data_IF_826609617988
#
_entry.id   IF_826609617988
#
_cell.length_a   1.000
_cell.length_b   1.000
_cell.length_c   1.000
_cell.angle_alpha   90.00
_cell.angle_beta   90.00
_cell.angle_gamma   90.00
#
_symmetry.space_group_name_H-M   'P 1'
#
loop_
_entity.id
_entity.type
_entity.pdbx_description
1 polymer ?
#
# COMPACT_ATOMS: atom_id res chain seq x y z
N UNK A 1 6.67 -9.39 -3.88
CA UNK A 1 5.84 -7.64 -3.69
C UNK A 1 5.13 -7.28 -2.91
N UNK A 2 4.01 -8.19 -2.78
CA UNK A 2 2.98 -7.75 -1.49
C UNK A 2 3.03 -8.67 -0.53
N UNK A 3 3.94 -9.72 -0.16
CA UNK A 3 4.18 -10.08 0.51
C UNK A 3 5.66 -9.23 1.71
N UNK A 4 6.31 -8.74 0.76
CA UNK A 4 7.24 -8.22 1.24
C UNK A 4 7.02 -7.02 1.98
N UNK A 5 5.48 -6.21 1.72
CA UNK A 5 5.42 -5.31 2.37
C UNK A 5 4.07 -5.93 3.51
N UNK A 6 3.42 -7.06 3.68
CA UNK A 6 2.80 -7.65 4.38
C UNK A 6 3.59 -8.14 5.66
N UNK A 7 4.97 -8.67 5.03
CA UNK A 7 5.36 -8.48 6.20
C UNK A 7 6.40 -7.84 6.73
N UNK A 8 6.36 -6.83 6.69
CA UNK A 8 6.96 -5.18 6.85
C UNK A 8 7.03 -5.31 8.66
N UNK A 9 7.99 -4.88 8.95
CA UNK A 9 8.20 -4.59 10.56
C UNK A 9 8.52 -3.25 10.87
N UNK A 10 8.01 -2.92 12.07
CA UNK A 10 7.96 -1.49 12.15
C UNK A 10 8.91 -0.90 12.38
N UNK A 11 10.14 -1.56 12.47
CA UNK A 11 11.70 -1.49 12.32
C UNK A 11 12.12 -0.53 11.28
N UNK A 12 11.62 -1.29 10.57
CA UNK A 12 11.65 -1.00 8.51
C UNK A 12 10.77 0.56 8.06
N UNK A 13 9.70 0.51 8.99
CA UNK A 13 9.59 2.14 8.85
C UNK A 13 10.12 3.01 9.54
N UNK A 14 10.47 4.59 9.40
CA UNK A 14 10.76 5.82 9.63
C UNK A 14 10.35 6.98 9.29
N UNK A 15 9.85 6.73 10.15
CA UNK A 15 8.88 9.05 9.91
C UNK A 15 9.11 9.64 10.63
N UNK A 16 8.97 11.15 9.81
CA UNK A 16 9.49 12.31 10.39
C UNK A 16 10.75 13.21 10.07
N UNK A 17 11.46 12.80 9.26
CA UNK A 17 12.84 12.39 8.49
C UNK A 17 12.68 13.83 7.98
N UNK A 18 13.71 14.47 7.50
CA UNK A 18 14.05 16.11 7.15
C UNK A 18 15.12 16.19 6.11
N UNK A 19 14.79 16.55 4.83
CA UNK A 19 16.30 16.81 3.94
C UNK A 19 15.70 18.11 3.18
N UNK A 20 17.10 18.85 2.93
CA UNK A 20 16.86 19.91 2.17
C UNK A 20 16.67 19.65 0.69
N UNK A 21 15.42 20.55 0.06
CA UNK A 21 15.60 20.50 -1.31
C UNK A 21 16.70 21.00 -2.25
N UNK A 22 17.21 19.37 -3.49
CA UNK A 22 17.88 20.08 -4.07
C UNK A 22 17.80 21.37 -5.23
N UNK A 23 16.50 21.89 -5.60
CA UNK A 23 16.07 22.57 -6.43
C UNK A 23 15.47 23.99 -5.28
N UNK A 24 15.29 24.11 -4.35
CA UNK A 24 14.84 25.42 -3.67
C UNK A 24 15.02 25.48 -2.49
N UNK A 25 16.24 25.14 -1.70
CA UNK A 25 16.49 25.28 -0.38
C UNK A 25 15.55 25.04 0.98
N UNK A 26 14.48 24.83 0.50
CA UNK A 26 12.94 24.42 1.40
C UNK A 26 13.11 22.82 2.11
N UNK A 27 12.74 22.65 3.09
CA UNK A 27 12.75 21.91 4.10
C UNK A 27 11.82 20.70 3.82
N UNK A 28 12.17 19.94 3.42
CA UNK A 28 11.26 18.77 2.95
C UNK A 28 11.11 17.70 3.81
N UNK A 29 9.95 17.13 4.29
CA UNK A 29 9.54 16.05 5.18
C UNK A 29 9.32 15.02 4.46
N UNK A 30 9.45 13.67 4.96
CA UNK A 30 9.66 12.82 4.48
C UNK A 30 9.42 11.44 5.30
N UNK A 31 8.84 10.13 5.25
CA UNK A 31 9.47 8.83 5.69
C UNK A 31 10.09 8.02 4.74
N UNK A 32 10.41 7.02 5.29
CA UNK A 32 11.14 5.92 4.49
C UNK A 32 10.27 4.59 5.15
N UNK A 33 10.59 3.29 4.22
CA UNK A 33 10.04 1.91 4.69
C UNK A 33 11.70 0.87 3.83
N UNK A 34 11.03 0.19 4.68
CA UNK A 34 12.50 -0.73 3.73
C UNK A 34 12.10 -2.22 3.97
N UNK A 35 11.88 -2.95 2.10
CA UNK A 35 11.74 -4.41 1.95
C UNK A 35 12.58 -4.95 2.09
N UNK A 36 12.79 -5.99 2.80
CA UNK A 36 13.97 -7.07 2.80
C UNK A 36 13.22 -8.67 1.67
N UNK A 37 13.96 -9.19 1.59
CA UNK A 37 14.02 -10.68 1.39
C UNK A 37 12.91 -10.36 -0.58
N UNK A 38 13.20 -9.89 -1.45
CA UNK A 38 13.27 -9.92 -2.43
C UNK A 38 13.38 -11.06 -3.30
N UNK A 39 12.40 -11.78 -3.36
CA UNK A 39 12.67 -13.45 -4.25
C UNK A 39 13.21 -12.89 -5.94
N UNK A 40 13.69 -12.12 -5.85
CA UNK A 40 14.38 -11.44 -7.54
C UNK A 40 16.03 -11.15 -7.37
N UNK A 41 16.35 -11.30 -5.57
CA UNK A 41 17.86 -10.68 -5.66
C UNK A 41 18.60 -12.13 -5.17
N UNK A 42 19.55 -12.77 -5.39
CA UNK A 42 20.37 -13.84 -5.28
C UNK A 42 21.24 -13.36 -3.80
N UNK A 43 20.65 -12.45 -3.45
CA UNK A 43 21.36 -11.71 -2.11
C UNK A 43 20.47 -11.55 -1.14
N UNK A 44 20.17 -12.56 -0.07
CA UNK A 44 19.32 -12.76 0.94
C UNK A 44 19.17 -11.69 2.15
N UNK A 45 20.43 -10.82 1.81
CA UNK A 45 20.66 -9.32 2.71
C UNK A 45 20.64 -8.13 1.66
N UNK A 46 19.66 -8.55 0.50
CA UNK A 46 19.66 -7.08 -0.03
C UNK A 46 18.45 -6.03 -0.02
N UNK A 47 18.09 -5.52 0.44
CA UNK A 47 17.29 -4.46 1.17
C UNK A 47 17.09 -3.43 0.28
N UNK A 48 16.03 -2.80 0.12
CA UNK A 48 15.46 -1.28 -0.82
C UNK A 48 14.84 -0.94 -0.01
N UNK A 49 15.49 0.66 0.50
CA UNK A 49 14.45 1.62 1.19
C UNK A 49 13.90 2.57 0.01
N UNK A 50 12.60 2.58 0.29
CA UNK A 50 11.95 3.80 -0.74
C UNK A 50 11.24 5.20 -0.11
N UNK A 51 11.51 6.27 -0.07
CA UNK A 51 10.89 7.59 0.33
C UNK A 51 9.44 7.53 0.41
N UNK A 52 8.68 7.93 1.68
CA UNK A 52 7.45 8.43 1.66
C UNK A 52 7.49 9.84 1.76
N UNK A 53 6.89 10.54 0.61
CA UNK A 53 6.52 12.00 0.40
C UNK A 53 4.89 12.23 0.63
N UNK A 54 5.13 13.79 1.05
CA UNK A 54 3.92 14.44 0.62
C UNK A 54 3.05 14.20 -1.14
N UNK A 55 2.05 13.49 -1.17
CA UNK A 55 1.91 13.98 -2.55
C UNK A 55 0.91 15.18 -2.56
N UNK A 56 0.82 15.25 -3.79
CA UNK A 56 -0.21 16.63 -4.04
C UNK A 56 -1.86 16.11 -3.49
N UNK A 57 -2.56 17.70 -3.32
CA UNK A 57 -4.02 17.53 -3.55
C UNK A 57 -4.93 17.00 -3.78
N UNK A 58 -4.54 16.30 -5.28
CA UNK A 58 -5.22 15.36 -6.23
C UNK A 58 -5.10 14.22 -5.66
N UNK A 59 -3.95 13.30 -4.96
CA UNK A 59 -3.60 11.81 -4.06
C UNK A 59 -3.25 11.77 -3.19
N UNK A 60 -4.39 13.28 -2.08
CA UNK A 60 -3.89 12.90 -0.88
C UNK A 60 -4.42 11.48 -0.06
N UNK A 61 -5.55 10.75 -0.69
CA UNK A 61 -6.35 10.46 -0.19
C UNK A 61 -5.29 8.80 -0.38
N UNK A 62 -4.49 8.62 -0.69
CA UNK A 62 -3.60 7.59 -1.15
C UNK A 62 -2.40 7.68 -0.32
N UNK A 63 -2.00 8.61 0.63
CA UNK A 63 -0.97 9.15 0.86
C UNK A 63 -0.27 8.67 2.20
N UNK A 64 0.36 7.60 1.73
CA UNK A 64 0.88 6.85 2.98
C UNK A 64 2.02 7.52 3.66
N UNK A 65 2.21 8.59 3.75
CA UNK A 65 3.05 9.82 4.82
C UNK A 65 1.82 10.47 5.88
N UNK A 66 0.83 10.22 5.56
CA UNK A 66 -0.73 10.63 5.94
C UNK A 66 -0.94 9.29 6.99
N UNK A 67 -1.54 8.10 5.92
CA UNK A 67 -2.26 7.43 6.71
C UNK A 67 -1.24 6.32 7.47
N UNK A 68 0.24 5.93 7.30
CA UNK A 68 1.15 5.06 8.26
C UNK A 68 1.05 5.24 9.42
N UNK A 69 1.12 7.05 9.98
CA UNK A 69 1.43 7.26 11.04
C UNK A 69 0.14 7.53 11.74
N UNK A 70 -0.70 7.45 11.52
CA UNK A 70 -2.31 7.30 11.54
C UNK A 70 -2.56 6.31 12.21
N UNK A 71 -2.32 5.37 11.65
CA UNK A 71 -2.61 4.05 11.80
C UNK A 71 -1.69 3.49 13.07
N UNK A 72 -0.64 4.03 13.46
CA UNK A 72 0.06 3.68 14.40
C UNK A 72 -0.45 4.15 15.47
N UNK A 73 -0.71 5.59 15.25
CA UNK A 73 -1.13 6.49 16.46
C UNK A 73 -2.85 5.91 16.80
N UNK A 74 -3.57 5.32 16.02
CA UNK A 74 -5.06 4.33 15.99
C UNK A 74 -4.70 3.03 17.11
N UNK A 75 -3.60 2.61 16.49
CA UNK A 75 -3.36 0.78 17.04
C UNK A 75 -2.95 1.68 18.40
N UNK A 76 -2.21 2.70 19.07
CA UNK A 76 -1.60 2.61 20.26
C UNK A 76 -2.90 3.02 21.11
N UNK A 77 -3.86 4.03 20.60
CA UNK A 77 -4.58 4.66 20.99
C UNK A 77 -5.97 4.06 21.36
N UNK A 78 -6.26 3.42 20.15
CA UNK A 78 -7.92 2.60 20.11
C UNK A 78 -7.45 0.87 20.66
N UNK A 79 -6.39 0.49 19.90
CA UNK A 79 -5.81 -1.43 20.70
C UNK A 79 -5.19 -1.30 21.31
N UNK A 80 -4.75 -0.16 22.10
CA UNK A 80 -3.63 -0.38 23.55
C UNK A 80 -2.74 -0.84 23.36
N UNK A 81 -2.02 -0.69 22.04
CA UNK A 81 -0.76 -1.50 21.90
C UNK A 81 0.69 -0.23 21.84
N UNK A 82 1.54 -1.28 22.08
CA UNK A 82 2.79 -0.41 22.26
C UNK A 82 3.63 -1.05 21.41
N UNK A 83 3.96 -0.36 20.30
CA UNK A 83 4.71 -0.59 19.60
C UNK A 83 6.05 -1.13 19.40
N UNK A 84 6.20 -2.04 19.31
CA UNK A 84 8.10 -3.06 19.25
C UNK A 84 8.70 -3.16 18.23
N UNK A 85 9.83 -2.86 17.53
CA UNK A 85 10.24 -2.91 16.31
C UNK A 85 10.36 -4.51 15.47
N UNK A 86 9.92 -5.26 16.56
CA UNK A 86 9.37 -6.17 15.63
C UNK A 86 8.51 -6.70 15.20
N UNK A 87 7.45 -5.44 15.65
CA UNK A 87 6.11 -5.89 15.51
C UNK A 87 5.55 -5.38 13.91
N UNK A 88 4.47 -6.56 13.58
CA UNK A 88 4.07 -6.60 12.26
C UNK A 88 3.41 -5.26 11.86
N UNK A 89 3.73 -4.15 11.12
CA UNK A 89 2.51 -2.93 10.39
C UNK A 89 1.51 -3.32 10.17
N UNK A 90 1.51 -4.60 9.19
CA UNK A 90 0.11 -5.19 8.77
C UNK A 90 -0.38 -6.01 9.61
N UNK A 91 -0.91 -5.95 10.40
CA UNK A 91 -1.23 -7.37 11.56
C UNK A 91 -2.75 -8.03 10.77
N UNK A 92 -2.60 -9.25 11.53
CA UNK A 92 -2.97 -10.49 10.99
C UNK A 92 -4.68 -10.59 11.70
N UNK A 93 -5.44 -10.41 10.71
CA UNK A 93 -6.95 -9.84 11.13
C UNK A 93 -7.69 -10.94 11.24
N UNK A 94 -8.57 -11.21 12.24
CA UNK A 94 -9.93 -12.49 12.63
C UNK A 94 -10.59 -11.43 12.06
N UNK A 95 -11.84 -13.13 12.32
CA UNK A 95 -13.66 -12.50 11.81
C UNK A 95 -13.47 -11.46 10.76
N UNK A 96 -12.55 -11.56 9.40
CA UNK A 96 -13.19 -10.73 8.46
C UNK A 96 -14.42 -11.43 7.78
N UNK A 97 -14.87 -10.49 7.21
CA UNK A 97 -16.51 -10.43 7.17
C UNK A 97 -16.38 -11.42 5.53
N UNK A 98 -16.95 -12.71 5.71
CA UNK A 98 -17.01 -13.94 4.24
C UNK A 98 -17.51 -12.70 3.55
N UNK A 99 -16.83 -12.36 2.48
CA UNK A 99 -17.51 -11.90 0.76
C UNK A 99 -18.45 -13.06 0.58
N UNK A 100 -19.53 -12.96 0.34
CA UNK A 100 -20.81 -14.40 0.09
C UNK A 100 -19.80 -15.06 -1.47
N UNK A 101 -19.04 -15.64 -1.26
CA UNK A 101 -19.17 -16.71 -2.26
C UNK A 101 -20.19 -17.47 -2.74
N UNK A 102 -20.92 -17.58 -4.01
CA UNK A 102 -22.05 -18.57 -4.13
C UNK A 102 -23.57 -17.72 -4.34
N UNK A 103 -24.26 -17.35 -5.45
CA UNK A 103 -25.77 -17.17 -5.15
C UNK A 103 -26.51 -16.27 -3.90
N UNK A 104 -26.56 -14.87 -3.90
CA UNK A 104 -27.38 -14.27 -3.54
C UNK A 104 -27.73 -13.62 -4.27
N UNK A 105 -28.92 -13.99 -4.68
CA UNK A 105 -30.59 -13.47 -4.94
C UNK A 105 -30.66 -11.66 -4.23
N UNK A 106 -30.95 -11.09 -4.86
CA UNK A 106 -30.70 -9.32 -4.55
C UNK A 106 -31.59 -9.39 -3.23
N UNK A 107 -31.33 -9.41 -2.16
CA UNK A 107 -32.21 -8.28 -1.08
C UNK A 107 -31.23 -7.96 0.34
N UNK A 108 -31.26 -6.74 0.23
CA UNK A 108 -31.11 -5.65 0.93
C UNK A 108 -29.35 -5.59 1.28
N UNK A 109 -29.28 -4.04 1.43
CA UNK A 109 -27.94 -3.23 1.65
C UNK A 109 -27.81 -3.89 2.74
N UNK A 110 -26.88 -4.68 3.03
CA UNK A 110 -26.12 -5.35 4.42
C UNK A 110 -24.63 -5.07 3.58
N UNK A 111 -24.19 -4.08 3.36
CA UNK A 111 -22.62 -3.71 2.88
C UNK A 111 -21.85 -4.76 4.39
N UNK A 112 -20.85 -5.08 3.88
CA UNK A 112 -19.68 -5.59 4.73
C UNK A 112 -18.98 -4.87 5.65
N UNK A 113 -19.44 -4.77 7.34
CA UNK A 113 -19.01 -4.26 8.21
C UNK A 113 -17.99 -4.57 8.81
N UNK A 114 -16.86 -3.66 9.08
CA UNK A 114 -15.68 -4.40 9.71
C UNK A 114 -15.76 -4.53 11.23
N UNK A 115 -17.03 -3.91 11.65
CA UNK A 115 -17.63 -3.68 12.76
C UNK A 115 -16.72 -4.40 14.30
N UNK A 116 -16.76 -6.10 13.75
CA UNK A 116 -16.24 -7.34 14.39
C UNK A 116 -14.99 -7.69 13.98
N UNK A 117 -13.98 -6.91 13.46
CA UNK A 117 -12.98 -7.69 12.68
C UNK A 117 -11.84 -7.73 13.98
N UNK A 118 -11.41 -8.52 14.65
CA UNK A 118 -10.44 -8.90 15.61
C UNK A 118 -8.91 -8.65 15.01
N UNK A 119 -8.23 -8.28 16.07
CA UNK A 119 -6.71 -8.19 15.29
C UNK A 119 -6.10 -9.32 16.19
N UNK A 120 -4.95 -9.98 15.65
CA UNK A 120 -3.70 -10.88 16.25
C UNK A 120 -2.61 -10.59 16.00
N UNK A 121 -1.61 -9.45 17.16
CA UNK A 121 -0.74 -9.90 17.23
C UNK A 121 0.67 -10.97 16.97
N UNK A 122 1.64 -10.43 16.91
CA UNK A 122 2.48 -11.08 16.15
C UNK A 122 2.51 -11.76 15.25
N UNK A 123 1.56 -12.02 14.28
CA UNK A 123 1.68 -12.12 12.56
C UNK A 123 0.74 -11.92 11.86
N UNK A 124 1.53 -11.54 10.75
CA UNK A 124 1.08 -10.74 10.16
C UNK A 124 -0.32 -10.83 8.50
N UNK A 125 -0.90 -10.01 7.99
CA UNK A 125 -1.79 -10.19 7.16
C UNK A 125 -1.55 -11.33 6.39
N UNK A 126 -2.21 -12.19 6.05
CA UNK A 126 -2.51 -13.38 4.67
C UNK A 126 -2.48 -12.54 3.62
N UNK A 127 -2.26 -13.03 2.63
CA UNK A 127 -2.16 -12.60 1.62
C UNK A 127 -4.68 -13.04 1.05
N UNK A 128 -5.08 -14.13 1.42
CA UNK A 128 -6.06 -14.11 1.25
C UNK A 128 -6.93 -13.39 1.98
N UNK A 129 -6.58 -12.83 3.27
CA UNK A 129 -7.74 -11.85 3.69
C UNK A 129 -7.21 -10.35 3.02
N UNK A 130 -5.89 -10.46 2.88
CA UNK A 130 -5.64 -8.66 1.83
C UNK A 130 -6.72 -8.86 0.98
N UNK A 131 -6.22 -9.77 0.14
CA UNK A 131 -7.55 -9.86 -1.00
C UNK A 131 -9.13 -9.67 -0.81
N UNK A 132 -9.27 -10.43 0.05
CA UNK A 132 -10.25 -10.15 0.96
C UNK A 132 -11.25 -8.74 1.22
N UNK A 133 -10.20 -8.30 1.86
CA UNK A 133 -10.46 -7.04 2.63
C UNK A 133 -10.84 -5.79 0.84
N UNK A 134 -9.39 -5.82 -0.02
CA UNK A 134 -10.00 -5.49 -1.25
C UNK A 134 -10.58 -5.55 -1.41
N UNK A 135 -11.78 -6.84 -1.93
CA UNK A 135 -12.85 -6.73 -2.61
C UNK A 135 -14.26 -6.19 -1.71
N UNK A 136 -14.27 -5.98 -0.25
CA UNK A 136 -14.73 -5.96 0.37
C UNK A 136 -15.22 -4.40 0.05
N UNK A 137 -13.57 -3.59 0.03
CA UNK A 137 -13.70 -1.71 0.07
C UNK A 137 -13.98 -1.53 -1.79
N UNK A 138 -13.46 -2.57 -2.65
CA UNK A 138 -14.00 -2.51 -3.91
C UNK A 138 -15.81 -2.34 -3.83
N UNK A 139 -15.93 -3.50 -3.46
CA UNK A 139 -18.04 -3.67 -3.52
C UNK A 139 -18.36 -2.09 -2.91
N UNK A 140 -18.18 -2.04 -1.35
CA UNK A 140 -18.55 -0.26 -1.08
C UNK A 140 -18.40 0.44 -1.65
N UNK A 141 -17.19 0.44 -2.64
CA UNK A 141 -16.66 1.82 -3.90
C UNK A 141 -17.83 1.61 -5.18
N UNK A 142 -18.13 0.89 -5.26
CA UNK A 142 -18.70 0.12 -6.19
C UNK A 142 -18.29 -0.01 -7.56
N UNK A 143 -16.93 -0.49 -7.03
CA UNK A 143 -16.31 -0.86 -8.58
C UNK A 143 -15.46 -2.39 -8.49
N UNK A 144 -16.65 -3.00 -8.03
CA UNK A 144 -16.50 -4.78 -8.53
C UNK A 144 -16.95 -5.13 -9.30
N UNK A 145 -17.34 -3.89 -10.49
CA UNK A 145 -17.92 -4.57 -11.60
C UNK A 145 -17.39 -3.65 -12.89
N UNK A 146 -17.23 -4.35 -13.70
CA UNK A 146 -16.59 -3.68 -15.25
C UNK A 146 -17.97 -3.17 -16.12
N UNK A 147 -18.28 -2.26 -17.29
CA UNK A 147 -18.79 -1.41 -18.10
C UNK A 147 -19.99 -2.73 -18.27
N UNK A 148 -19.48 -3.99 -18.42
CA UNK A 148 -20.13 -4.97 -19.02
C UNK A 148 -21.50 -5.78 -17.69
N UNK A 149 -20.95 -5.45 -17.18
CA UNK A 149 -21.75 -6.10 -15.82
C UNK A 149 -20.78 -7.27 -14.83
N UNK A 150 -19.66 -7.41 -15.34
CA UNK A 150 -18.85 -8.95 -14.86
C UNK A 150 -17.86 -8.15 -13.36
N UNK A 151 -17.78 -9.51 -12.88
CA UNK A 151 -17.46 -9.08 -11.88
C UNK A 151 -15.88 -8.90 -11.52
N UNK A 152 -15.59 -7.80 -11.48
CA UNK A 152 -13.73 -7.44 -10.78
C UNK A 152 -13.05 -7.72 -9.64
N UNK A 153 -12.39 -9.17 -9.71
CA UNK A 153 -11.54 -9.34 -8.76
C UNK A 153 -10.04 -8.46 -8.64
N UNK A 154 -10.00 -7.68 -7.98
CA UNK A 154 -8.92 -7.07 -7.68
C UNK A 154 -7.95 -8.01 -6.68
N UNK A 155 -6.79 -7.58 -7.14
CA UNK A 155 -5.14 -8.62 -6.71
C UNK A 155 -4.22 -7.62 -6.06
N UNK A 156 -3.60 -8.24 -5.24
CA UNK A 156 -2.63 -7.26 -4.51
C UNK A 156 -1.62 -6.67 -5.79
N UNK A 157 -1.89 -7.22 -6.87
CA UNK A 157 -1.00 -6.63 -7.85
C UNK A 157 -1.75 -5.61 -9.21
N UNK A 158 -2.80 -5.01 -8.20
CA UNK A 158 -3.23 -4.01 -9.03
C UNK A 158 -2.75 -2.56 -8.46
N UNK A 159 -2.35 -2.41 -7.38
CA UNK A 159 -1.96 -1.09 -6.64
C UNK A 159 -0.74 -0.96 -7.77
N UNK A 160 -0.14 -1.68 -7.96
CA UNK A 160 1.49 -1.93 -8.94
C UNK A 160 0.90 -1.16 -10.19
N UNK A 161 0.15 -2.20 -10.96
CA UNK A 161 0.04 -1.96 -12.57
C UNK A 161 -0.59 -0.47 -12.66
N UNK A 162 -1.82 -0.23 -11.58
CA UNK A 162 -2.87 0.32 -11.84
C UNK A 162 -1.94 1.94 -11.60
N UNK A 163 -1.15 2.15 -10.60
CA UNK A 163 -0.29 3.05 -10.47
C UNK A 163 0.52 3.52 -11.24
N UNK A 164 1.24 2.29 -11.94
CA UNK A 164 2.39 2.66 -13.25
C UNK A 164 1.61 2.97 -14.85
N UNK A 165 0.29 2.85 -14.96
CA UNK A 165 -0.47 2.97 -15.85
C UNK A 165 -0.82 4.21 -15.43
N UNK A 166 -1.26 4.55 -14.50
CA UNK A 166 -1.84 5.94 -14.29
C UNK A 166 -0.81 7.34 -14.39
N UNK A 167 0.31 6.94 -13.75
CA UNK A 167 1.67 7.64 -14.09
C UNK A 167 1.93 7.71 -15.65
N UNK A 168 1.85 6.88 -16.27
CA UNK A 168 2.47 6.52 -17.62
C UNK A 168 0.95 7.61 -18.54
N UNK A 169 0.04 6.79 -18.17
CA UNK A 169 -1.13 7.26 -19.51
C UNK A 169 -2.14 8.29 -18.82
N UNK A 170 -2.32 8.56 -17.46
CA UNK A 170 -3.68 9.31 -16.91
C UNK A 170 -3.38 10.86 -16.21
N UNK A 171 -2.03 10.65 -15.75
CA UNK A 171 -0.88 11.92 -15.28
C UNK A 171 -0.96 13.38 -16.58
N UNK A 172 -1.45 14.44 -15.54
CA UNK A 172 -0.88 15.66 -16.59
C UNK A 172 0.69 15.42 -17.38
N UNK A 173 0.36 15.70 -19.14
CA UNK A 173 1.26 15.63 -19.73
C UNK A 173 2.87 15.94 -18.68
N UNK A 174 2.64 16.94 -18.74
CA UNK A 174 4.19 17.43 -17.63
C UNK A 174 4.67 16.87 -16.54
N UNK A 175 3.61 15.84 -16.22
CA UNK A 175 4.10 15.07 -14.94
C UNK A 175 4.03 13.60 -15.45
N UNK A 176 3.66 13.41 -16.29
CA UNK A 176 3.93 11.74 -16.59
C UNK A 176 4.86 10.74 -16.78
N UNK A 177 5.21 9.81 -16.48
CA UNK A 177 6.09 8.94 -16.47
C UNK A 177 6.87 8.57 -17.67
N UNK A 178 7.70 8.66 -17.96
CA UNK A 178 8.87 8.08 -19.03
C UNK A 178 8.41 6.59 -19.19
N UNK A 179 8.83 5.89 -20.50
CA UNK A 179 8.59 4.71 -20.71
C UNK A 179 10.09 4.31 -19.90
N UNK A 180 10.94 4.44 -19.26
CA UNK A 180 12.44 4.58 -18.94
C UNK A 180 11.59 4.18 -17.21
N UNK A 181 10.94 4.94 -17.16
CA UNK A 181 10.77 5.25 -15.40
C UNK A 181 9.95 4.14 -15.14
N UNK A 182 8.85 3.64 -15.94
CA UNK A 182 8.01 2.65 -15.65
C UNK A 182 8.62 1.20 -15.67
N UNK A 183 9.55 1.20 -16.37
CA UNK A 183 10.38 0.07 -16.72
C UNK A 183 11.52 -0.31 -15.20
N UNK A 184 11.65 1.11 -14.95
CA UNK A 184 12.50 1.17 -13.92
C UNK A 184 11.62 0.55 -12.29
N UNK A 185 10.46 0.80 -12.26
CA UNK A 185 9.35 0.58 -11.16
C UNK A 185 9.29 -1.32 -11.17
N UNK A 186 9.40 -1.31 -12.66
CA UNK A 186 9.25 -2.69 -12.56
C UNK A 186 10.27 -3.67 -12.83
N UNK A 187 11.36 -3.78 -12.72
CA UNK A 187 12.72 -3.90 -12.88
C UNK A 187 13.66 -3.88 -12.19
N UNK A 188 14.80 -5.08 -11.95
CA UNK A 188 15.67 -4.39 -10.97
C UNK A 188 16.78 -3.78 -11.30
N UNK A 189 17.16 -2.94 -10.70
CA UNK A 189 17.55 -1.45 -10.82
C UNK A 189 19.05 -1.12 -10.90
N UNK A 190 20.09 -1.64 -11.93
CA UNK A 190 21.13 -1.76 -12.02
C UNK A 190 22.05 -0.34 -12.52
N UNK A 191 21.06 0.25 -13.25
CA UNK A 191 21.44 1.51 -13.47
C UNK A 191 20.10 2.81 -13.67
N UNK A 192 20.32 3.44 -12.81
CA UNK A 192 19.19 4.96 -12.69
C UNK A 192 19.62 5.55 -11.51
N UNK A 193 20.81 6.17 -11.49
CA UNK A 193 20.69 6.91 -9.84
C UNK A 193 19.86 8.32 -9.97
N UNK A 194 18.61 8.48 -10.64
CA UNK A 194 18.14 9.70 -10.42
C UNK A 194 16.54 9.60 -10.81
N UNK A 195 15.89 8.90 -10.37
CA UNK A 195 14.65 8.64 -9.38
C UNK A 195 14.33 8.27 -8.36
N UNK A 196 14.58 9.40 -7.42
CA UNK A 196 14.45 9.02 -5.49
C UNK A 196 12.99 8.91 -5.11
N UNK A 197 11.74 9.26 -6.26
CA UNK A 197 10.40 9.35 -5.80
C UNK A 197 9.82 8.41 -6.39
N UNK A 198 10.17 7.16 -5.13
CA UNK A 198 9.07 6.08 -5.72
C UNK A 198 7.99 6.43 -4.37
N UNK A 199 6.51 6.53 -4.75
CA UNK A 199 5.23 6.42 -4.20
C UNK A 199 4.47 5.31 -4.84
N UNK A 200 4.64 4.55 -3.76
CA UNK A 200 3.85 3.52 -3.38
C UNK A 200 3.10 4.33 -3.00
N UNK A 201 1.78 3.94 -3.75
CA UNK A 201 0.21 4.32 -3.21
C UNK A 201 0.35 2.71 -2.35
N UNK A 202 0.28 2.97 -1.13
CA UNK A 202 -0.37 2.12 0.01
C UNK A 202 -1.01 2.43 1.10
N UNK A 203 -2.50 2.57 1.26
CA UNK A 203 -3.21 3.26 2.15
C UNK A 203 -3.71 4.23 1.33
#
# INVERSE_FOLDING_TARGET
MINEVLLMKKADVRLGLRRKSRMSDIEIRFGCFTTRDRKTDHDPLASRTYSLHHLPKEKQAAGALTYVPRWFAYVSSKLHHSWHDDDYVFLSLTKIPRGGSKKRKRTSTSGASFTNVGVKWGAPVSDSNFTQIITIVAEAAGISRNLLGDEICFTSHFFRRGDAQYRFMFTPENRRWSLKLVKWLGANPKKLRQSRDIFLMMF
#
